data_IF_037482878308
#
_entry.id   IF_037482878308
#
_cell.length_a   1.000
_cell.length_b   1.000
_cell.length_c   1.000
_cell.angle_alpha   90.00
_cell.angle_beta   90.00
_cell.angle_gamma   90.00
#
_symmetry.space_group_name_H-M   'P 1'
#
loop_
_entity.id
_entity.type
_entity.pdbx_description
1 polymer ?
#
# COMPACT_ATOMS: atom_id res chain seq x y z
N UNK A 1 -1.78 -27.25 -50.58
CA UNK A 1 -2.56 -26.61 -50.07
C UNK A 1 -1.67 -25.89 -49.25
N UNK A 2 -1.02 -24.28 -49.18
CA UNK A 2 -0.58 -23.83 -48.34
C UNK A 2 -1.40 -23.19 -47.11
N UNK A 3 -1.74 -23.95 -45.89
CA UNK A 3 -2.36 -23.60 -44.91
C UNK A 3 -1.44 -22.14 -44.27
N UNK A 4 -1.55 -21.13 -44.49
CA UNK A 4 -0.47 -19.81 -44.30
C UNK A 4 -1.08 -19.33 -43.37
N UNK A 5 -0.72 -19.84 -41.59
CA UNK A 5 -1.29 -20.06 -40.25
C UNK A 5 -0.60 -18.46 -40.51
N UNK A 6 -1.76 -17.40 -40.14
CA UNK A 6 -1.22 -16.32 -39.73
C UNK A 6 -1.28 -15.82 -38.72
N UNK A 7 -0.26 -14.96 -37.92
CA UNK A 7 -0.14 -14.51 -36.51
C UNK A 7 -1.24 -13.76 -36.27
N UNK A 8 -1.45 -13.74 -35.33
CA UNK A 8 -2.90 -12.80 -34.68
C UNK A 8 -2.52 -12.10 -33.61
N UNK A 9 -2.39 -10.99 -33.46
CA UNK A 9 -2.14 -10.05 -32.76
C UNK A 9 -3.05 -9.60 -32.02
N UNK A 10 -2.94 -9.45 -30.66
CA UNK A 10 -4.68 -9.36 -29.77
C UNK A 10 -3.83 -8.12 -28.48
N UNK A 11 -4.75 -7.10 -28.11
CA UNK A 11 -4.78 -6.30 -27.23
C UNK A 11 -5.92 -6.28 -26.22
N UNK A 12 -6.00 -6.29 -25.28
CA UNK A 12 -6.85 -6.48 -24.73
C UNK A 12 -6.83 -5.95 -23.26
N UNK A 13 -7.80 -5.88 -22.42
CA UNK A 13 -8.55 -5.25 -21.10
C UNK A 13 -8.69 -6.14 -20.40
N UNK A 14 -8.13 -6.62 -18.88
CA UNK A 14 -9.46 -6.96 -17.88
C UNK A 14 -10.03 -6.12 -17.49
N UNK A 15 -11.29 -5.84 -17.14
CA UNK A 15 -11.84 -5.23 -15.75
C UNK A 15 -12.69 -6.31 -14.60
N UNK A 16 -11.85 -6.03 -13.65
CA UNK A 16 -12.87 -6.33 -12.59
C UNK A 16 -14.10 -5.44 -11.72
N UNK A 17 -14.79 -5.58 -12.00
CA UNK A 17 -15.79 -4.83 -11.80
C UNK A 17 -16.94 -4.36 -10.36
N UNK A 18 -16.32 -5.19 -9.67
CA UNK A 18 -17.56 -5.57 -8.47
C UNK A 18 -16.73 -6.16 -7.39
N UNK A 19 -14.71 -5.56 -7.66
CA UNK A 19 -14.31 -5.72 -6.24
C UNK A 19 -13.97 -7.40 -6.01
N UNK A 20 -14.66 -8.77 -6.82
CA UNK A 20 -14.86 -9.70 -5.90
C UNK A 20 -13.76 -10.38 -6.54
N UNK A 21 -12.83 -10.90 -5.73
CA UNK A 21 -11.93 -12.31 -6.65
C UNK A 21 -12.54 -13.47 -6.93
N UNK A 22 -13.76 -13.52 -6.14
CA UNK A 22 -14.22 -15.23 -6.96
C UNK A 22 -15.67 -14.76 -7.89
N UNK A 23 -15.98 -13.85 -8.49
CA UNK A 23 -16.52 -13.50 -9.42
C UNK A 23 -15.56 -13.48 -10.65
N UNK A 24 -16.22 -13.32 -11.69
CA UNK A 24 -15.57 -13.39 -13.18
C UNK A 24 -14.59 -14.50 -13.46
N UNK A 25 -14.10 -14.69 -14.25
CA UNK A 25 -13.03 -15.32 -14.47
C UNK A 25 -11.70 -15.02 -13.35
N UNK A 26 -11.35 -15.64 -12.76
CA UNK A 26 -10.20 -15.56 -11.33
C UNK A 26 -10.21 -14.03 -11.18
N UNK A 27 -11.35 -13.49 -10.79
CA UNK A 27 -11.59 -12.21 -10.30
C UNK A 27 -11.90 -11.29 -11.80
N UNK A 28 -11.75 -11.62 -12.95
CA UNK A 28 -11.91 -10.38 -13.96
C UNK A 28 -13.41 -11.24 -14.40
N UNK A 29 -14.38 -9.66 -14.41
CA UNK A 29 -15.98 -9.87 -14.92
C UNK A 29 -15.83 -9.77 -16.26
N UNK A 30 -14.97 -8.77 -17.03
CA UNK A 30 -15.03 -8.41 -18.46
C UNK A 30 -13.75 -8.63 -19.07
N UNK A 31 -13.73 -9.22 -20.29
CA UNK A 31 -12.72 -9.26 -21.13
C UNK A 31 -12.85 -8.39 -22.90
N UNK A 32 -12.40 -6.51 -22.34
CA UNK A 32 -12.69 -5.95 -23.84
C UNK A 32 -10.97 -6.55 -24.38
N UNK A 33 -11.41 -6.39 -25.64
CA UNK A 33 -9.79 -6.68 -26.67
C UNK A 33 -9.70 -6.60 -27.86
N UNK A 34 -8.88 -6.39 -28.47
CA UNK A 34 -9.02 -5.36 -30.13
C UNK A 34 -8.21 -6.59 -30.65
N UNK A 35 -8.25 -7.41 -31.91
CA UNK A 35 -7.66 -8.38 -32.43
C UNK A 35 -7.34 -7.90 -33.76
N UNK A 36 -6.16 -7.92 -34.25
CA UNK A 36 -5.56 -7.47 -35.85
C UNK A 36 -5.70 -9.02 -36.37
N UNK A 37 -6.28 -9.32 -37.36
CA UNK A 37 -6.06 -9.98 -38.40
C UNK A 37 -6.14 -9.99 -40.04
N UNK A 38 -4.97 -10.05 -40.70
CA UNK A 38 -5.01 -10.21 -42.05
C UNK A 38 -5.02 -8.52 -42.30
N UNK A 39 -4.67 -7.77 -41.17
CA UNK A 39 -4.66 -6.04 -41.62
C UNK A 39 -6.10 -5.93 -41.23
N UNK A 40 -7.03 -6.38 -40.95
CA UNK A 40 -8.51 -5.90 -40.44
C UNK A 40 -8.10 -6.32 -38.69
N UNK A 41 -9.07 -5.06 -37.77
CA UNK A 41 -9.00 -4.85 -36.79
C UNK A 41 -10.48 -5.09 -36.31
N UNK A 42 -10.75 -6.11 -35.14
CA UNK A 42 -12.07 -5.93 -34.54
C UNK A 42 -11.77 -6.19 -33.27
N UNK A 43 -12.59 -5.69 -32.55
CA UNK A 43 -12.96 -5.11 -31.23
C UNK A 43 -14.31 -6.73 -30.61
N UNK A 44 -13.94 -6.58 -29.68
CA UNK A 44 -15.13 -7.76 -28.69
C UNK A 44 -15.05 -7.48 -27.19
N UNK A 45 -15.83 -7.38 -26.76
CA UNK A 45 -16.10 -7.24 -25.47
C UNK A 45 -17.38 -8.54 -24.74
N UNK A 46 -16.59 -9.80 -24.12
CA UNK A 46 -16.81 -10.08 -23.42
C UNK A 46 -17.03 -9.80 -21.49
N UNK A 47 -18.27 -10.86 -21.36
CA UNK A 47 -18.56 -11.06 -20.00
C UNK A 47 -18.52 -12.44 -19.48
N UNK A 48 -17.27 -13.35 -18.22
CA UNK A 48 -16.87 -14.05 -17.89
C UNK A 48 -17.66 -14.21 -16.86
N UNK A 49 -17.04 -16.23 -17.09
CA UNK A 49 -17.91 -16.47 -15.42
C UNK A 49 -16.76 -17.32 -15.05
N UNK A 50 -16.93 -17.77 -13.61
CA UNK A 50 -16.25 -18.57 -12.68
C UNK A 50 -15.74 -19.71 -12.78
N UNK A 51 -15.84 -20.39 -13.65
CA UNK A 51 -16.15 -21.24 -14.80
C UNK A 51 -14.84 -21.53 -16.18
N UNK A 52 -14.85 -20.30 -16.51
CA UNK A 52 -14.30 -19.27 -18.03
C UNK A 52 -15.02 -19.52 -19.13
N UNK A 53 -16.28 -19.85 -18.59
CA UNK A 53 -17.29 -19.71 -19.84
C UNK A 53 -17.73 -17.85 -20.67
N UNK A 54 -17.66 -17.69 -21.74
CA UNK A 54 -18.16 -16.51 -22.14
C UNK A 54 -18.93 -15.92 -22.93
N UNK A 55 -19.95 -14.67 -22.67
CA UNK A 55 -20.94 -13.92 -23.01
C UNK A 55 -20.40 -13.03 -23.73
N UNK A 56 -21.17 -12.82 -25.05
CA UNK A 56 -20.28 -11.62 -26.08
C UNK A 56 -21.34 -10.78 -25.25
N UNK A 57 -21.31 -9.34 -25.02
CA UNK A 57 -21.90 -8.48 -24.71
C UNK A 57 -22.00 -7.74 -25.91
N UNK A 58 -20.95 -7.21 -26.45
CA UNK A 58 -20.39 -6.18 -28.01
C UNK A 58 -19.46 -6.92 -28.50
N UNK A 59 -19.43 -5.86 -30.04
CA UNK A 59 -18.69 -6.44 -30.69
C UNK A 59 -18.65 -5.09 -31.48
N UNK A 60 -17.14 -4.90 -32.35
CA UNK A 60 -16.85 -3.81 -33.59
C UNK A 60 -16.14 -5.12 -34.42
N UNK A 61 -16.38 -4.58 -35.78
CA UNK A 61 -15.73 -4.97 -36.91
C UNK A 61 -15.34 -3.98 -38.30
N UNK A 62 -13.90 -4.26 -38.52
CA UNK A 62 -13.56 -3.86 -39.58
C UNK A 62 -13.57 -1.77 -39.25
N UNK A 63 -12.79 -1.81 -37.83
CA UNK A 63 -13.08 -0.48 -37.54
C UNK A 63 -11.46 0.46 -37.96
N UNK A 64 -11.24 1.01 -38.44
CA UNK A 64 -10.24 1.95 -38.58
C UNK A 64 -9.76 2.96 -37.62
N UNK A 65 -9.17 2.22 -36.97
CA UNK A 65 -8.32 2.60 -36.16
C UNK A 65 -7.22 3.65 -36.67
N UNK A 66 -7.24 5.30 -37.02
CA UNK A 66 -6.07 5.78 -37.00
C UNK A 66 -4.76 5.48 -36.24
N UNK A 67 -3.65 4.85 -36.26
CA UNK A 67 -2.69 4.73 -35.59
C UNK A 67 -2.28 6.42 -35.13
N UNK A 68 -2.50 6.69 -34.22
CA UNK A 68 -1.96 7.96 -33.61
C UNK A 68 -0.35 7.97 -33.98
N UNK A 69 0.44 8.53 -34.65
CA UNK A 69 1.66 9.04 -34.72
C UNK A 69 2.24 9.29 -33.41
N UNK A 70 2.81 8.09 -32.51
CA UNK A 70 3.34 8.99 -31.37
C UNK A 70 4.64 9.21 -31.56
N UNK A 71 4.67 10.81 -31.12
CA UNK A 71 6.15 11.14 -30.57
C UNK A 71 7.07 10.32 -29.90
N UNK A 72 6.80 9.46 -28.87
CA UNK A 72 7.11 8.70 -27.54
C UNK A 72 7.00 7.14 -28.25
N UNK A 73 6.83 6.74 -29.11
CA UNK A 73 7.43 5.38 -29.83
C UNK A 73 6.78 4.27 -30.37
N UNK A 74 6.68 3.20 -30.86
CA UNK A 74 6.07 2.64 -31.81
C UNK A 74 4.69 2.53 -31.68
N UNK A 75 4.08 3.42 -31.84
CA UNK A 75 2.98 3.65 -31.78
C UNK A 75 2.03 2.86 -30.42
N UNK A 76 0.49 3.34 -30.59
CA UNK A 76 -0.56 2.81 -29.25
C UNK A 76 -1.65 2.37 -29.99
N UNK A 77 -2.61 1.36 -29.18
CA UNK A 77 -3.26 1.06 -29.36
C UNK A 77 -4.65 1.51 -28.35
N UNK A 78 -5.24 2.44 -28.42
CA UNK A 78 -6.48 3.12 -27.84
C UNK A 78 -7.90 1.99 -27.14
N UNK A 79 -7.63 1.35 -26.44
CA UNK A 79 -8.83 0.63 -25.81
C UNK A 79 -9.96 1.59 -25.03
N UNK A 80 -11.01 1.95 -25.36
CA UNK A 80 -11.99 2.42 -25.01
C UNK A 80 -13.28 1.39 -24.43
N UNK A 81 -14.03 1.35 -22.93
CA UNK A 81 -14.82 0.87 -22.80
C UNK A 81 -16.02 1.85 -22.04
N UNK A 82 -16.99 1.69 -23.14
CA UNK A 82 -18.21 2.31 -22.16
C UNK A 82 -18.81 1.51 -20.70
N UNK A 83 -18.38 2.64 -19.54
CA UNK A 83 -19.27 1.69 -18.27
C UNK A 83 -20.58 1.52 -18.08
N UNK A 84 -21.34 1.71 -19.10
CA UNK A 84 -23.25 1.87 -19.19
C UNK A 84 -22.82 0.01 -19.61
N UNK A 85 -22.30 -0.41 -20.79
CA UNK A 85 -22.35 -1.53 -21.12
C UNK A 85 -21.98 -2.71 -20.32
N UNK A 86 -21.13 -2.31 -18.89
CA UNK A 86 -21.20 -3.19 -18.53
C UNK A 86 -21.65 -2.99 -16.34
N UNK A 87 -22.84 -2.64 -16.12
CA UNK A 87 -23.59 -1.73 -15.14
C UNK A 87 -23.25 -0.98 -14.39
N UNK A 88 -22.41 -0.04 -14.92
CA UNK A 88 -22.02 1.57 -14.40
C UNK A 88 -21.09 1.09 -13.78
N UNK A 89 -20.39 0.35 -13.38
CA UNK A 89 -19.43 0.13 -12.13
C UNK A 89 -18.48 1.55 -11.21
N UNK A 90 -18.71 1.98 -10.22
CA UNK A 90 -18.61 3.42 -9.43
C UNK A 90 -16.39 3.27 -8.96
N UNK A 91 -16.64 1.79 -8.57
CA UNK A 91 -15.24 1.24 -8.14
C UNK A 91 -14.87 -0.21 -9.31
N UNK A 92 -13.92 0.27 -10.00
CA UNK A 92 -13.62 -1.40 -10.76
C UNK A 92 -11.79 -1.49 -10.85
N UNK A 93 -11.37 -2.64 -10.91
CA UNK A 93 -10.09 -2.65 -10.76
C UNK A 93 -9.65 -3.14 -12.70
N UNK A 94 -8.96 -2.34 -13.13
CA UNK A 94 -8.13 -2.70 -14.83
C UNK A 94 -6.96 -3.38 -14.75
N UNK A 95 -6.87 -4.67 -15.91
CA UNK A 95 -5.28 -4.54 -15.95
C UNK A 95 -5.34 -4.77 -17.80
N UNK A 96 -4.35 -4.47 -18.41
CA UNK A 96 -4.10 -4.55 -19.62
C UNK A 96 -3.19 -5.49 -20.25
N UNK A 97 -3.33 -6.45 -21.61
CA UNK A 97 -2.40 -7.44 -21.53
C UNK A 97 -2.19 -7.09 -23.27
N UNK A 98 -1.50 -7.99 -23.85
CA UNK A 98 -0.61 -7.86 -24.79
C UNK A 98 -1.10 -9.59 -25.41
N UNK A 99 -1.15 -10.26 -26.32
CA UNK A 99 -1.21 -11.84 -26.85
C UNK A 99 -0.88 -12.10 -28.19
N UNK A 100 0.01 -12.88 -28.80
CA UNK A 100 0.43 -13.13 -29.79
C UNK A 100 0.01 -14.77 -30.20
N UNK A 101 -0.81 -14.81 -30.55
CA UNK A 101 -1.33 -16.44 -31.22
C UNK A 101 -0.78 -16.69 -32.69
N UNK A 102 -0.23 -17.80 -32.55
CA UNK A 102 0.38 -18.80 -33.25
C UNK A 102 0.00 -19.76 -33.62
N UNK A 103 -0.79 -20.41 -34.69
CA UNK A 103 -1.42 -21.86 -34.64
C UNK A 103 -1.99 -21.92 -33.37
N UNK A 104 -2.22 -23.59 -32.70
CA UNK A 104 -2.63 -23.17 -31.22
C UNK A 104 -1.95 -22.67 -29.79
N UNK A 105 -0.48 -21.86 -30.33
CA UNK A 105 0.01 -21.21 -29.40
C UNK A 105 -0.20 -19.98 -28.94
N UNK A 106 -0.04 -19.78 -27.97
CA UNK A 106 -0.51 -18.20 -27.44
C UNK A 106 0.57 -17.72 -26.57
N UNK A 107 0.92 -16.80 -26.97
CA UNK A 107 2.02 -16.12 -25.18
C UNK A 107 1.01 -14.68 -25.04
N UNK A 108 1.42 -14.64 -23.88
CA UNK A 108 0.23 -13.23 -22.91
C UNK A 108 1.31 -12.44 -22.34
N UNK A 109 1.85 -11.24 -22.26
CA UNK A 109 1.53 -10.29 -21.14
C UNK A 109 0.68 -9.14 -20.27
N UNK A 110 1.20 -9.13 -19.27
CA UNK A 110 -0.45 -8.61 -18.28
C UNK A 110 0.77 -7.45 -18.08
N UNK A 111 -0.12 -6.36 -17.64
CA UNK A 111 0.60 -5.36 -16.89
C UNK A 111 -0.34 -5.90 -15.29
N UNK A 112 0.24 -5.21 -14.31
CA UNK A 112 -0.30 -5.09 -12.94
C UNK A 112 -1.81 -4.48 -12.83
N UNK A 113 -2.81 -4.77 -12.19
CA UNK A 113 -4.32 -4.09 -11.64
C UNK A 113 -3.88 -2.96 -11.09
N UNK A 114 -4.70 -2.14 -11.85
CA UNK A 114 -5.20 -0.67 -11.40
C UNK A 114 -6.05 -0.46 -10.81
N UNK A 115 -6.60 -0.30 -9.72
CA UNK A 115 -7.86 0.16 -9.26
C UNK A 115 -8.29 1.30 -9.61
N UNK A 116 -9.54 1.66 -10.07
CA UNK A 116 -10.05 3.10 -10.08
C UNK A 116 -11.52 3.27 -9.29
N UNK A 117 -11.69 4.50 -8.65
CA UNK A 117 -10.73 4.76 -8.39
C UNK A 117 -9.27 4.76 -7.21
N UNK A 118 -8.60 5.65 -7.37
CA UNK A 118 -7.39 4.85 -6.62
C UNK A 118 -8.03 4.67 -4.89
N UNK A 119 -7.67 3.79 -4.28
CA UNK A 119 -7.52 3.47 -3.19
C UNK A 119 -7.02 4.56 -2.20
N UNK A 120 -7.28 5.04 -0.63
CA UNK A 120 -6.92 5.48 0.33
C UNK A 120 -5.96 4.81 0.76
N UNK A 121 -4.89 5.05 1.43
CA UNK A 121 -3.93 4.70 2.44
C UNK A 121 -4.46 5.20 3.76
N UNK A 122 -4.46 4.61 4.84
CA UNK A 122 -4.46 5.28 6.91
C UNK A 122 -3.76 4.19 7.33
N UNK A 123 -3.10 5.03 8.27
CA UNK A 123 -2.42 4.17 9.03
C UNK A 123 -3.34 4.12 10.38
N UNK A 124 -3.31 2.76 10.76
CA UNK A 124 -4.14 2.39 12.46
C UNK A 124 -3.24 2.03 13.42
N UNK A 125 -3.52 2.50 14.56
CA UNK A 125 -2.58 2.49 15.80
C UNK A 125 -3.31 1.80 17.13
N UNK A 126 -2.53 1.04 17.68
CA UNK A 126 -3.78 0.64 18.78
C UNK A 126 -2.42 0.12 20.27
N UNK A 127 -2.65 1.83 20.89
CA UNK A 127 -4.12 2.88 21.04
C UNK A 127 -3.74 3.72 19.58
N UNK A 128 -5.27 4.13 19.91
CA UNK A 128 -5.79 5.15 18.36
C UNK A 128 -4.73 6.43 18.63
N UNK A 129 -4.55 6.83 19.88
CA UNK A 129 -4.21 8.51 20.54
C UNK A 129 -2.82 7.76 21.17
N UNK A 130 -1.67 8.52 20.47
CA UNK A 130 0.05 7.78 20.92
C UNK A 130 0.43 8.50 21.68
N UNK A 131 0.98 8.85 23.08
CA UNK A 131 1.58 9.96 24.10
C UNK A 131 2.48 9.22 24.33
N UNK A 132 4.27 10.30 24.00
CA UNK A 132 5.16 10.25 24.68
C UNK A 132 5.79 10.95 25.30
N UNK A 133 6.00 10.96 26.67
CA UNK A 133 6.83 11.45 27.37
C UNK A 133 8.29 12.14 27.32
N UNK A 134 8.45 13.08 26.67
CA UNK A 134 10.02 13.64 26.46
C UNK A 134 11.35 12.99 27.68
N UNK A 135 12.32 12.52 26.67
CA UNK A 135 12.96 11.61 26.89
C UNK A 135 12.55 10.20 26.74
N UNK A 136 11.55 9.77 26.60
CA UNK A 136 11.46 8.35 25.97
C UNK A 136 11.11 8.14 24.72
N UNK A 137 11.13 5.89 24.64
CA UNK A 137 11.16 6.12 23.24
C UNK A 137 10.04 4.89 23.35
N UNK A 138 9.32 4.77 22.56
CA UNK A 138 7.76 3.92 22.38
C UNK A 138 8.12 3.67 20.57
N UNK A 139 7.69 1.92 21.05
CA UNK A 139 7.42 1.42 19.61
C UNK A 139 5.79 1.29 20.00
N UNK A 140 5.72 1.74 18.52
CA UNK A 140 4.10 2.06 18.20
C UNK A 140 3.90 0.76 17.18
N UNK A 141 2.91 -0.39 17.09
CA UNK A 141 2.39 -1.34 16.46
C UNK A 141 1.47 -0.77 15.82
N UNK A 142 1.42 -0.73 14.15
CA UNK A 142 0.50 -0.13 13.50
C UNK A 142 0.25 -1.04 12.22
N UNK A 143 -1.14 -0.89 11.44
CA UNK A 143 -2.05 -1.32 10.65
C UNK A 143 -1.61 -0.30 9.56
N UNK A 144 -1.75 -0.77 8.25
CA UNK A 144 -2.09 -0.41 6.97
C UNK A 144 -3.72 -0.78 6.31
N UNK A 145 -4.36 0.19 6.35
CA UNK A 145 -5.80 0.36 6.38
C UNK A 145 -6.08 1.08 4.60
N UNK A 146 -6.42 -0.09 3.80
CA UNK A 146 -7.30 0.24 2.43
C UNK A 146 -8.62 1.17 2.25
N UNK A 147 -9.28 1.42 1.54
CA UNK A 147 -10.64 1.52 1.65
C UNK A 147 -11.22 -0.15 1.10
N UNK A 148 -10.31 -1.30 1.26
CA UNK A 148 -10.93 -2.42 0.88
C UNK A 148 -11.16 -3.50 2.13
N UNK A 149 -10.03 -2.98 3.42
CA UNK A 149 -9.76 -2.98 4.74
C UNK A 149 -8.23 -3.33 5.27
N UNK A 150 -7.80 -3.83 6.48
CA UNK A 150 -6.32 -3.83 6.38
C UNK A 150 -6.02 -4.48 5.59
N UNK A 151 -4.63 -4.28 5.39
CA UNK A 151 -3.67 -4.55 4.27
C UNK A 151 -2.61 -5.49 4.98
N UNK A 152 -2.57 -7.00 4.21
CA UNK A 152 -1.90 -8.14 5.12
C UNK A 152 -0.12 -8.22 4.28
N UNK A 153 -0.45 -7.12 3.85
CA UNK A 153 0.72 -7.28 2.86
C UNK A 153 1.60 -5.89 2.31
N UNK A 154 1.85 -5.47 3.93
CA UNK A 154 2.52 -4.29 3.87
C UNK A 154 4.20 -4.16 3.04
N UNK A 155 4.57 -3.97 2.14
CA UNK A 155 5.70 -4.26 1.19
C UNK A 155 6.68 -3.52 1.49
N UNK A 156 6.87 -2.10 1.78
CA UNK A 156 7.91 -1.18 2.12
C UNK A 156 7.10 0.31 2.98
N UNK A 157 7.42 0.95 4.31
CA UNK A 157 7.17 1.68 4.55
C UNK A 157 8.43 2.59 5.08
N UNK A 158 8.49 3.82 5.12
CA UNK A 158 9.57 4.47 5.06
C UNK A 158 9.52 5.99 5.62
N UNK A 159 9.64 6.92 6.28
CA UNK A 159 9.33 8.09 6.62
C UNK A 159 9.45 9.14 5.43
N UNK A 160 8.73 10.06 5.02
CA UNK A 160 8.42 10.90 4.02
C UNK A 160 9.33 11.95 4.20
N UNK A 161 10.41 12.21 3.43
CA UNK A 161 11.29 13.52 3.14
C UNK A 161 10.67 14.13 2.37
N UNK A 162 10.49 15.70 2.34
CA UNK A 162 10.29 16.47 1.40
C UNK A 162 10.68 16.46 0.00
N UNK A 163 12.17 15.91 0.16
CA UNK A 163 12.39 15.98 -1.82
C UNK A 163 12.16 14.30 -2.15
N UNK A 164 11.23 13.67 -1.41
CA UNK A 164 11.07 12.17 -1.89
C UNK A 164 9.92 12.64 -3.08
N UNK A 165 8.84 13.08 -2.91
CA UNK A 165 7.91 13.69 -4.29
C UNK A 165 8.08 14.96 -4.70
N UNK A 166 8.51 14.29 -6.01
CA UNK A 166 8.72 15.29 -6.72
C UNK A 166 6.92 15.44 -7.51
N UNK A 167 6.82 16.83 -7.34
CA UNK A 167 5.85 17.44 -6.95
C UNK A 167 4.66 17.30 -7.95
N UNK A 168 4.94 16.42 -9.20
CA UNK A 168 4.29 15.85 -10.59
C UNK A 168 3.17 14.69 -10.57
N UNK A 169 3.17 14.22 -9.46
CA UNK A 169 2.51 12.73 -9.47
C UNK A 169 1.09 12.93 -8.73
N UNK A 170 1.12 13.69 -7.58
CA UNK A 170 -0.05 13.84 -6.76
C UNK A 170 -0.11 15.37 -6.65
N UNK A 171 -1.46 16.15 -6.91
CA UNK A 171 -1.49 17.27 -7.44
C UNK A 171 -1.87 18.10 -5.97
N UNK A 172 -1.10 17.40 -4.58
CA UNK A 172 -1.26 18.68 -3.54
C UNK A 172 0.40 18.75 -3.14
N UNK A 173 0.14 19.94 -3.34
CA UNK A 173 2.25 20.60 -2.39
C UNK A 173 2.12 19.65 -0.94
N UNK A 174 2.53 18.34 -1.11
CA UNK A 174 3.03 18.19 0.37
C UNK A 174 4.12 18.49 0.88
N UNK A 175 4.22 20.26 1.46
CA UNK A 175 5.58 20.21 2.09
C UNK A 175 5.41 19.96 3.54
N UNK A 176 5.98 19.22 4.11
CA UNK A 176 6.36 18.11 5.28
C UNK A 176 7.00 19.11 5.92
N UNK A 177 6.40 19.84 7.35
CA UNK A 177 6.90 20.90 7.81
C UNK A 177 7.92 19.74 9.03
N UNK A 178 8.79 19.18 8.67
CA UNK A 178 8.94 18.13 9.29
C UNK A 178 10.75 18.44 9.88
N UNK A 179 10.72 19.00 10.52
CA UNK A 179 12.53 18.98 10.79
C UNK A 179 12.72 17.99 11.68
N UNK A 180 13.54 16.52 10.88
CA UNK A 180 13.83 15.62 11.60
C UNK A 180 14.74 15.76 12.72
N UNK A 181 15.50 16.92 12.82
CA UNK A 181 16.47 16.97 13.65
C UNK A 181 16.25 17.06 15.24
N UNK A 182 15.05 17.20 15.30
CA UNK A 182 14.55 16.85 17.06
C UNK A 182 13.66 15.96 17.26
N UNK A 183 13.03 14.69 16.93
CA UNK A 183 12.38 13.46 16.94
C UNK A 183 12.98 12.73 15.99
N UNK A 184 13.50 11.03 16.45
CA UNK A 184 13.93 10.29 15.77
C UNK A 184 12.46 9.21 15.25
N UNK A 185 12.31 9.18 14.12
CA UNK A 185 11.50 8.30 13.40
C UNK A 185 12.39 7.07 12.89
N UNK A 186 11.94 5.83 13.80
CA UNK A 186 12.67 4.54 12.83
C UNK A 186 11.87 3.54 12.45
N UNK A 187 11.84 2.85 11.62
CA UNK A 187 11.03 1.76 10.54
C UNK A 187 11.89 0.21 11.30
N UNK A 188 11.04 -0.26 12.57
CA UNK A 188 11.81 -1.16 12.44
C UNK A 188 11.14 -2.75 11.92
N UNK A 189 10.53 -2.66 11.32
CA UNK A 189 9.27 -3.53 11.00
C UNK A 189 8.86 -2.94 9.83
N UNK A 190 8.68 -3.41 8.12
CA UNK A 190 7.17 -3.40 7.89
C UNK A 190 5.81 -4.19 7.50
N UNK A 191 6.12 -5.09 7.90
CA UNK A 191 5.03 -6.20 8.06
C UNK A 191 4.48 -7.27 9.33
N UNK A 192 3.43 -6.63 10.16
CA UNK A 192 2.68 -5.75 10.57
C UNK A 192 3.62 -4.48 10.57
N UNK A 193 3.50 -3.18 9.93
CA UNK A 193 4.63 -1.67 10.73
C UNK A 193 4.65 -2.03 12.23
N UNK A 194 6.35 -1.88 12.04
CA UNK A 194 6.48 -1.47 13.60
C UNK A 194 7.63 -0.25 14.23
N UNK A 195 6.90 0.71 14.55
CA UNK A 195 7.35 2.07 14.49
C UNK A 195 8.45 2.69 15.71
N UNK A 196 9.63 2.77 15.82
CA UNK A 196 9.82 3.37 16.70
C UNK A 196 10.13 4.69 16.84
N UNK A 197 9.71 5.38 17.70
CA UNK A 197 9.68 7.03 17.87
C UNK A 197 11.07 7.30 19.42
N UNK A 198 11.67 7.91 19.08
CA UNK A 198 12.43 8.73 20.56
C UNK A 198 12.56 9.69 20.55
N UNK A 199 11.76 10.63 21.26
CA UNK A 199 11.85 11.77 22.02
C UNK A 199 12.68 12.41 22.95
N UNK A 200 13.92 13.06 22.43
CA UNK A 200 14.48 14.19 23.22
C UNK A 200 13.92 14.88 24.20
N UNK A 201 14.83 14.98 25.57
CA UNK A 201 14.34 15.24 26.88
C UNK A 201 13.99 17.19 26.50
N UNK A 202 14.58 17.54 25.35
CA UNK A 202 14.36 18.92 25.01
C UNK A 202 13.25 19.05 23.66
N UNK A 203 12.69 18.30 23.52
CA UNK A 203 11.59 18.17 22.79
C UNK A 203 10.02 19.09 22.99
N UNK A 204 9.96 19.85 22.27
CA UNK A 204 9.22 21.24 22.38
C UNK A 204 7.29 20.64 22.86
N UNK A 205 6.80 20.06 23.65
CA UNK A 205 5.07 19.71 24.34
C UNK A 205 4.29 19.63 23.07
N UNK A 206 4.09 19.08 23.11
CA UNK A 206 2.74 19.24 21.24
C UNK A 206 2.05 18.18 20.34
N UNK A 207 1.49 18.46 19.52
CA UNK A 207 1.08 17.54 18.70
C UNK A 207 2.16 17.26 17.21
N UNK A 208 2.95 16.24 17.48
CA UNK A 208 3.78 15.98 16.20
C UNK A 208 3.11 15.06 15.12
N UNK A 209 3.11 15.14 13.90
CA UNK A 209 2.28 14.61 12.89
C UNK A 209 3.70 13.83 11.58
N UNK A 210 3.90 12.75 11.89
CA UNK A 210 5.15 12.18 10.69
C UNK A 210 4.57 11.97 9.61
N UNK A 211 4.47 12.18 8.33
CA UNK A 211 4.77 11.54 7.20
C UNK A 211 5.33 10.89 6.93
N UNK A 212 4.41 9.59 6.82
CA UNK A 212 4.94 8.26 5.93
C UNK A 212 4.59 7.71 4.83
N UNK A 213 5.29 7.00 3.99
CA UNK A 213 5.13 6.81 3.04
C UNK A 213 4.74 5.23 2.62
N UNK A 214 3.69 4.35 2.91
CA UNK A 214 3.31 3.63 2.54
C UNK A 214 3.05 2.87 1.30
N UNK A 215 3.94 1.35 0.91
CA UNK A 215 3.46 0.70 0.28
C UNK A 215 2.51 -0.75 0.34
N UNK A 216 2.08 -1.22 -0.02
CA UNK A 216 1.05 -2.53 0.18
C UNK A 216 0.99 -3.12 -1.40
N UNK A 217 0.87 -4.45 -1.17
CA UNK A 217 0.55 -5.01 -2.45
C UNK A 217 -0.98 -5.41 -1.77
N UNK A 218 -1.88 -5.29 -2.98
CA UNK A 218 -3.01 -5.50 -3.16
C UNK A 218 -3.38 -7.36 -4.18
N UNK A 219 -3.73 -7.79 -3.19
CA UNK A 219 -3.67 -9.78 -3.86
C UNK A 219 -4.87 -9.34 -4.97
N UNK A 220 -4.06 -9.91 -5.83
CA UNK A 220 -5.21 -10.16 -7.17
C UNK A 220 -4.68 -11.75 -8.01
N UNK A 221 -5.48 -12.24 -7.92
CA UNK A 221 -5.76 -13.58 -8.26
C UNK A 221 -5.94 -13.71 -10.36
N UNK A 222 -5.23 -12.66 -10.50
CA UNK A 222 -5.92 -12.94 -12.02
C UNK A 222 -4.94 -13.88 -12.84
N UNK A 223 -4.97 -15.02 -13.40
CA UNK A 223 -5.32 -15.98 -13.74
C UNK A 223 -4.70 -15.51 -14.93
N UNK A 224 -3.00 -15.71 -15.96
CA UNK A 224 -3.23 -15.21 -16.57
C UNK A 224 -3.05 -15.68 -18.72
N UNK A 225 -3.90 -16.94 -18.55
CA UNK A 225 -4.35 -17.79 -19.07
C UNK A 225 -6.26 -17.48 -19.34
N UNK A 226 -6.01 -16.96 -20.79
CA UNK A 226 -7.93 -17.06 -21.17
C UNK A 226 -8.21 -18.44 -21.11
N UNK A 227 -9.47 -18.98 -20.64
CA UNK A 227 -10.10 -20.25 -21.29
C UNK A 227 -10.34 -19.94 -22.87
N UNK A 228 -9.21 -20.97 -23.03
CA UNK A 228 -8.88 -21.33 -24.65
C UNK A 228 -10.44 -22.13 -24.91
N UNK A 229 -11.18 -21.68 -25.74
CA UNK A 229 -12.40 -22.18 -26.14
C UNK A 229 -12.63 -23.70 -26.67
N UNK A 230 -11.53 -24.35 -26.66
CA UNK A 230 -11.22 -25.87 -26.97
C UNK A 230 -10.76 -26.52 -26.07
N UNK A 231 -11.88 -27.26 -25.39
CA UNK A 231 -11.99 -29.11 -25.32
C UNK A 231 -12.92 -29.04 -26.06
N UNK A 232 -12.83 -29.69 -27.05
CA UNK A 232 -12.06 -30.90 -27.35
C UNK A 232 -11.87 -31.29 -28.68
N UNK A 233 -10.17 -30.74 -28.57
CA UNK A 233 -9.69 -31.37 -29.57
C UNK A 233 -8.14 -31.10 -29.86
N UNK A 234 -7.34 -31.86 -28.62
CA UNK A 234 -5.95 -32.34 -28.24
C UNK A 234 -4.46 -30.68 -28.36
N UNK A 235 -5.21 -29.37 -28.17
CA UNK A 235 -4.06 -28.60 -27.97
C UNK A 235 -3.49 -28.31 -26.71
N UNK A 236 -2.46 -29.25 -26.12
CA UNK A 236 -1.47 -28.83 -25.24
C UNK A 236 -1.15 -27.17 -24.97
N UNK A 237 -1.16 -26.59 -24.03
CA UNK A 237 -0.53 -25.44 -23.54
C UNK A 237 0.98 -26.13 -23.32
N UNK A 238 1.72 -25.52 -24.48
CA UNK A 238 3.04 -25.83 -23.78
C UNK A 238 3.83 -25.38 -22.30
N UNK A 239 4.08 -25.79 -21.44
CA UNK A 239 4.74 -24.97 -20.51
C UNK A 239 5.57 -23.84 -20.55
N UNK A 240 6.39 -23.97 -21.66
CA UNK A 240 7.08 -22.78 -21.80
C UNK A 240 6.45 -22.07 -22.04
N UNK A 241 5.20 -21.48 -22.00
CA UNK A 241 4.04 -20.60 -22.89
C UNK A 241 3.78 -20.13 -21.63
N UNK A 242 3.78 -20.92 -20.89
CA UNK A 242 3.13 -20.57 -19.24
C UNK A 242 3.95 -19.76 -18.60
N UNK A 243 3.87 -18.77 -19.16
CA UNK A 243 5.33 -17.32 -18.32
C UNK A 243 3.98 -16.83 -17.76
N UNK A 244 2.61 -16.67 -17.74
CA UNK A 244 1.73 -16.12 -16.91
C UNK A 244 2.20 -16.75 -15.68
N UNK A 245 2.37 -17.59 -14.96
CA UNK A 245 2.64 -18.84 -13.68
C UNK A 245 4.15 -17.87 -12.86
N UNK A 246 4.80 -17.43 -13.72
CA UNK A 246 6.11 -16.78 -13.10
C UNK A 246 5.97 -15.48 -12.74
N UNK A 247 4.82 -14.67 -13.17
CA UNK A 247 5.02 -13.39 -12.87
C UNK A 247 3.35 -12.75 -12.31
N UNK A 248 3.43 -12.94 -10.82
CA UNK A 248 1.97 -12.38 -10.06
C UNK A 248 1.68 -11.14 -10.70
N UNK A 249 0.38 -10.80 -11.73
CA UNK A 249 -0.05 -9.74 -12.12
C UNK A 249 -0.51 -9.10 -10.56
N UNK A 250 0.22 -8.96 -9.16
CA UNK A 250 -0.18 -7.94 -8.29
C UNK A 250 0.17 -6.57 -8.45
N UNK A 251 -1.23 -5.78 -7.67
CA UNK A 251 -1.43 -4.27 -8.08
C UNK A 251 -0.74 -4.14 -6.81
N UNK A 252 0.34 -2.71 -6.88
CA UNK A 252 1.33 -2.22 -5.70
C UNK A 252 1.03 -0.82 -5.79
N UNK A 253 0.39 -0.62 -4.57
CA UNK A 253 -0.31 1.19 -4.10
C UNK A 253 0.88 1.49 -3.01
N UNK A 254 1.43 2.76 -3.64
CA UNK A 254 2.21 3.91 -2.92
C UNK A 254 1.30 4.68 -2.67
N UNK A 255 1.41 5.33 -1.37
CA UNK A 255 0.79 6.32 -0.92
C UNK A 255 1.03 6.98 0.60
N UNK A 256 1.30 8.35 0.99
CA UNK A 256 1.63 8.57 2.06
C UNK A 256 0.39 8.67 2.88
N UNK A 257 1.10 8.11 4.08
CA UNK A 257 -0.15 8.03 5.63
C UNK A 257 0.55 8.94 6.40
N UNK A 258 -0.45 9.46 7.70
CA UNK A 258 0.31 10.58 8.34
C UNK A 258 -0.11 9.82 9.95
N UNK A 259 1.38 9.50 11.00
CA UNK A 259 1.36 8.89 12.14
C UNK A 259 1.06 10.05 12.68
N UNK A 260 0.40 10.43 13.78
CA UNK A 260 0.05 11.62 14.89
C UNK A 260 0.94 11.27 16.23
N UNK A 261 1.28 12.06 17.07
CA UNK A 261 1.92 11.32 18.95
C UNK A 261 1.76 12.91 19.20
N UNK A 262 1.42 12.86 20.40
CA UNK A 262 1.23 13.63 21.31
C UNK A 262 2.58 13.70 22.58
N UNK A 263 3.19 14.93 22.34
CA UNK A 263 4.78 14.89 23.11
C UNK A 263 3.89 15.50 25.10
N UNK A 264 4.42 15.51 25.59
CA UNK A 264 4.04 15.57 27.00
C UNK A 264 5.23 15.68 27.79
N UNK A 265 5.04 15.84 29.54
CA UNK A 265 6.29 16.62 29.98
C UNK A 265 6.77 15.23 30.66
N UNK A 266 7.95 15.20 30.64
CA UNK A 266 8.24 14.16 31.94
C UNK A 266 7.67 13.47 32.91
N UNK A 267 8.28 12.62 33.35
CA UNK A 267 7.08 12.51 34.73
C UNK A 267 8.24 13.30 35.92
N UNK A 268 6.80 13.89 36.82
CA UNK A 268 7.95 14.75 38.02
C UNK A 268 8.55 13.85 38.80
N UNK A 269 9.16 14.47 39.76
CA UNK A 269 9.72 13.75 40.56
C UNK A 269 9.13 13.04 41.44
N UNK A 270 7.93 13.94 41.94
CA UNK A 270 6.93 13.18 42.74
C UNK A 270 6.38 11.95 42.52
N UNK A 271 5.83 12.16 40.78
CA UNK A 271 5.33 10.63 40.33
C UNK A 271 6.78 9.94 40.65
N UNK A 272 7.62 9.70 40.35
CA UNK A 272 8.42 8.81 40.36
C UNK A 272 8.99 8.54 41.85
N UNK A 273 8.77 9.00 42.56
CA UNK A 273 8.56 8.99 44.20
C UNK A 273 7.09 7.89 43.95
N UNK A 274 6.32 8.35 43.97
CA UNK A 274 4.87 7.45 43.93
C UNK A 274 5.08 5.88 43.23
N UNK A 275 5.29 6.10 41.96
CA UNK A 275 5.28 4.84 41.34
C UNK A 275 6.33 3.80 41.76
N UNK A 276 7.66 4.34 42.28
CA UNK A 276 8.47 3.47 42.77
C UNK A 276 8.22 3.13 44.40
N UNK A 277 6.96 3.80 44.94
CA UNK A 277 7.04 3.13 46.10
C UNK A 277 5.78 2.71 45.90
N UNK A 278 4.75 2.71 45.18
CA UNK A 278 3.24 1.63 44.31
C UNK A 278 4.13 0.28 44.18
N UNK A 279 5.06 0.35 43.23
CA UNK A 279 5.77 -1.13 43.00
C UNK A 279 6.65 -1.74 43.97
N UNK A 280 7.34 -1.24 44.80
CA UNK A 280 8.69 -1.85 45.82
C UNK A 280 7.80 -1.31 47.34
N UNK A 281 7.18 -0.55 47.47
CA UNK A 281 6.50 -0.52 48.91
C UNK A 281 6.09 -1.43 49.64
N UNK A 282 5.52 -2.77 49.07
CA UNK A 282 5.20 -3.91 49.70
C UNK A 282 6.42 -5.13 49.90
N UNK A 283 7.00 -4.41 49.27
CA UNK A 283 8.36 -5.56 49.44
C UNK A 283 9.71 -5.02 50.30
N UNK A 284 9.79 -3.60 50.83
CA UNK A 284 10.63 -2.88 51.41
C UNK A 284 10.82 -3.14 53.14
N UNK A 285 9.82 -3.85 53.28
CA UNK A 285 9.68 -4.74 55.24
C UNK A 285 10.88 -5.43 55.30
N UNK A 286 12.02 -5.96 54.16
CA UNK A 286 12.39 -6.43 54.99
C UNK A 286 13.98 -5.94 54.75
N UNK A 287 14.37 -5.14 54.54
CA UNK A 287 15.38 -4.02 54.07
C UNK A 287 15.09 -2.69 54.76
N UNK A 288 14.47 -2.33 55.48
CA UNK A 288 13.63 -0.98 55.90
C UNK A 288 14.93 0.05 56.30
N UNK A 289 15.94 -0.37 56.97
CA UNK A 289 16.51 0.57 58.07
C UNK A 289 17.83 1.41 56.74
N UNK A 290 18.24 0.78 56.31
CA UNK A 290 19.80 1.81 55.63
C UNK A 290 19.12 2.35 53.87
N UNK A 291 18.45 1.96 53.34
CA UNK A 291 18.29 1.69 52.28
C UNK A 291 17.27 3.38 51.89
N UNK A 292 16.10 3.21 52.63
CA UNK A 292 15.14 4.29 52.84
C UNK A 292 16.04 6.13 53.35
N UNK A 293 17.10 5.70 54.17
CA UNK A 293 17.69 6.89 54.77
C UNK A 293 18.30 7.90 53.36
N UNK A 294 19.18 6.49 52.64
CA UNK A 294 20.27 7.14 51.69
C UNK A 294 19.42 7.58 50.76
N UNK A 295 18.26 6.91 50.12
CA UNK A 295 17.68 7.83 49.13
C UNK A 295 16.81 8.72 49.24
N UNK A 296 15.97 9.01 50.59
CA UNK A 296 15.73 10.03 50.85
C UNK A 296 16.60 11.45 51.13
N UNK A 297 17.97 11.22 51.65
CA UNK A 297 18.88 12.10 52.04
C UNK A 297 19.09 12.84 50.57
N UNK A 298 19.17 11.88 49.40
CA UNK A 298 19.53 12.38 48.20
C UNK A 298 18.28 13.05 47.07
N UNK A 299 17.44 12.46 47.38
CA UNK A 299 16.30 13.35 46.86
C UNK A 299 15.75 14.96 47.53
N UNK A 300 16.09 14.90 49.16
CA UNK A 300 16.23 16.26 49.77
C UNK A 300 17.43 17.11 49.06
N UNK A 301 18.34 16.62 49.06
CA UNK A 301 19.87 17.55 49.10
C UNK A 301 19.40 17.79 47.42
N UNK A 302 18.71 17.13 46.55
CA UNK A 302 18.20 17.86 45.12
C UNK A 302 17.53 18.93 45.03
N UNK A 303 16.29 18.69 46.34
CA UNK A 303 14.96 19.66 46.49
C UNK A 303 15.88 21.03 46.87
N UNK A 304 17.09 20.85 47.98
CA UNK A 304 17.30 21.81 48.48
C UNK A 304 18.71 22.63 47.49
N UNK A 305 18.82 21.82 46.94
CA UNK A 305 20.00 22.57 45.69
C UNK A 305 19.10 23.07 44.45
N UNK A 306 17.96 23.04 44.52
CA UNK A 306 17.02 23.31 43.20
C UNK A 306 16.77 24.95 44.25
N UNK A 307 16.33 24.89 45.28
CA UNK A 307 15.99 25.74 46.41
C UNK A 307 17.11 27.06 46.51
N UNK A 308 18.01 26.69 46.64
CA UNK A 308 19.57 27.72 47.11
C UNK A 308 19.99 28.40 45.35
N UNK A 309 19.65 27.62 44.41
CA UNK A 309 19.36 28.14 43.13
C UNK A 309 18.76 29.18 42.79
N UNK A 310 17.43 29.32 43.49
CA UNK A 310 16.56 30.04 43.17
C UNK A 310 16.73 31.32 43.98
N UNK A 311 17.17 30.63 45.20
CA UNK A 311 17.27 32.07 46.25
C UNK A 311 18.92 32.75 45.64
N UNK A 312 19.23 32.47 45.05
CA UNK A 312 20.69 32.98 44.50
C UNK A 312 20.59 34.06 43.44
N UNK A 313 19.48 34.28 42.80
CA UNK A 313 19.34 34.93 41.40
C UNK A 313 18.08 36.30 41.95
N UNK A 314 18.20 36.25 43.54
CA UNK A 314 17.76 37.67 43.93
C UNK A 314 18.79 38.59 45.25
N UNK A 315 20.10 38.68 44.68
CA UNK A 315 21.21 39.45 45.31
C UNK A 315 21.68 39.93 44.32
#
# INVERSE_FOLDING_TARGET
>A
MDNNSQRKLTYGMLVDADSNTKTGFNGADYDLYVESLDGNLSGYLYQLSTTGGYKLVGSETNFTHTHGRSSMGPGYVNLNLDLDSINFPSEYSILFYTAESYKSNEVRQFTNWVTIPPPILQISTSPSDITIRQGENMLIPARIKSTSGFSNDVINITVGSANSFNTNRFGNNFVPSFNSSEIHVDIKRNQPPLIKITVPEQTPLGIYTFPLIATIREPSMATTTKPTFIAPLGGALDPKFSLSKKYPTAGYLTQPVNLTVTITPPMDIEDQFKEFWATYGQFISIFAGAFVGAFAREMFGLVKRKKEKEGKNDL
#
